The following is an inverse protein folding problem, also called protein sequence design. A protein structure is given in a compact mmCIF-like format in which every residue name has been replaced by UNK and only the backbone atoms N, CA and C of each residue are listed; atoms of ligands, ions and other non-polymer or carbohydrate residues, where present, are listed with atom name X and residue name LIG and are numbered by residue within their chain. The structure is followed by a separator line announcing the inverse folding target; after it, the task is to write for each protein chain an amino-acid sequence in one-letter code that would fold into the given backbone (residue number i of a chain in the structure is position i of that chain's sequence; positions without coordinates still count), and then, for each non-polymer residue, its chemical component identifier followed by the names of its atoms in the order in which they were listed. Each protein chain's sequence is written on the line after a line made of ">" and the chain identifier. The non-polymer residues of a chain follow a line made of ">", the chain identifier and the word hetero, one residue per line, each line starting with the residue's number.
data_IF_165608020653
#
_entry.id   IF_165608020653
#
_cell.length_a   1.000
_cell.length_b   1.000
_cell.length_c   1.000
_cell.angle_alpha   90.00
_cell.angle_beta   90.00
_cell.angle_gamma   90.00
#
_symmetry.space_group_name_H-M   'P 1'
#
loop_
_entity.id
_entity.type
_entity.pdbx_description
1 polymer ?
#
# COMPACT_ATOMS: atom_id res chain seq x y z
N UNK A 1 3.14 2.43 -20.21
CA UNK A 1 4.48 1.71 -19.37
C UNK A 1 4.49 1.24 -18.25
N UNK A 2 4.57 2.54 -17.53
CA UNK A 2 5.23 2.75 -16.15
C UNK A 2 3.94 1.83 -15.03
N UNK A 3 3.10 1.72 -15.57
CA UNK A 3 2.20 0.43 -15.03
C UNK A 3 2.86 -0.91 -14.52
N UNK A 4 2.83 -1.49 -15.79
CA UNK A 4 3.09 -2.96 -15.79
C UNK A 4 5.34 -3.12 -14.66
N UNK A 5 5.95 -1.93 -14.91
CA UNK A 5 7.10 -2.04 -14.25
C UNK A 5 6.85 -2.08 -12.75
N UNK A 6 5.56 -1.16 -12.39
CA UNK A 6 5.42 -1.02 -11.07
C UNK A 6 4.60 -2.64 -10.29
N UNK A 7 3.63 -3.18 -11.37
CA UNK A 7 3.45 -4.15 -10.80
C UNK A 7 4.27 -5.77 -10.45
N UNK A 8 5.30 -5.47 -11.78
CA UNK A 8 6.56 -6.92 -11.14
C UNK A 8 7.52 -6.15 -10.55
N UNK A 9 7.60 -5.19 -10.21
CA UNK A 9 8.17 -4.86 -9.18
C UNK A 9 7.79 -5.32 -7.75
N UNK A 10 6.47 -4.90 -7.75
CA UNK A 10 5.51 -4.99 -6.55
C UNK A 10 5.32 -6.56 -6.28
N UNK A 11 5.15 -7.14 -7.27
CA UNK A 11 5.27 -8.95 -7.11
C UNK A 11 6.85 -9.63 -6.96
N UNK A 12 7.95 -9.06 -7.45
CA UNK A 12 9.02 -9.55 -7.58
C UNK A 12 9.27 -9.24 -5.65
N UNK A 13 8.54 -8.39 -5.71
CA UNK A 13 9.19 -7.61 -3.71
C UNK A 13 8.13 -8.63 -3.01
N UNK A 14 7.05 -8.57 -2.92
CA UNK A 14 6.63 -9.00 -2.48
C UNK A 14 6.30 -10.95 -2.43
N UNK A 15 7.25 -11.70 -3.67
CA UNK A 15 7.84 -12.88 -3.53
C UNK A 15 8.94 -13.09 -2.59
N UNK A 16 9.79 -12.03 -2.77
CA UNK A 16 10.93 -11.78 -2.05
C UNK A 16 11.22 -11.69 -0.35
N UNK A 17 10.06 -10.76 0.05
CA UNK A 17 9.67 -10.72 1.58
C UNK A 17 8.98 -11.96 1.86
N UNK A 18 8.16 -12.15 1.12
CA UNK A 18 7.48 -13.96 1.82
C UNK A 18 8.57 -14.75 2.06
N UNK A 19 9.60 -15.21 1.41
CA UNK A 19 10.43 -15.63 1.52
C UNK A 19 11.69 -15.59 2.52
N UNK A 20 11.92 -14.32 3.51
CA UNK A 20 12.88 -13.73 4.20
C UNK A 20 12.27 -13.62 5.30
N UNK A 21 10.50 -13.30 5.17
CA UNK A 21 9.84 -12.71 6.42
C UNK A 21 10.12 -13.22 8.27
N UNK A 22 10.14 -14.46 7.79
CA UNK A 22 10.89 -15.12 8.94
C UNK A 22 12.11 -14.97 9.60
N UNK A 23 12.86 -14.06 8.69
CA UNK A 23 14.20 -14.07 9.68
C UNK A 23 14.44 -12.33 9.81
N UNK A 24 13.83 -11.62 9.15
CA UNK A 24 13.73 -10.06 9.31
C UNK A 24 12.17 -9.76 9.85
N UNK A 25 12.17 -9.19 10.65
CA UNK A 25 10.72 -8.65 11.57
C UNK A 25 10.20 -7.57 10.55
N UNK A 26 8.87 -7.77 10.70
CA UNK A 26 8.25 -6.64 9.69
C UNK A 26 8.39 -5.46 9.69
N UNK A 27 8.59 -5.13 11.01
CA UNK A 27 8.82 -3.33 11.64
C UNK A 27 10.21 -2.98 11.06
N UNK A 28 11.50 -3.68 10.55
CA UNK A 28 12.21 -3.51 10.18
C UNK A 28 12.68 -2.94 8.77
N UNK A 29 11.67 -3.99 8.05
CA UNK A 29 11.48 -3.57 6.65
C UNK A 29 10.56 -2.51 6.72
N UNK A 30 9.65 -2.49 7.29
CA UNK A 30 8.53 -1.44 7.09
C UNK A 30 9.66 0.03 7.39
N UNK A 31 10.58 0.28 8.53
CA UNK A 31 11.66 1.53 8.79
C UNK A 31 12.35 1.37 7.75
N UNK A 32 13.21 0.48 7.16
CA UNK A 32 13.97 0.67 6.10
C UNK A 32 13.54 1.52 4.92
N UNK A 33 12.56 1.36 4.44
CA UNK A 33 11.66 1.16 3.10
C UNK A 33 11.45 3.23 3.51
N UNK A 34 11.00 3.50 5.01
CA UNK A 34 10.84 4.69 4.89
C UNK A 34 11.47 5.56 4.95
N UNK A 35 12.95 4.62 5.76
CA UNK A 35 14.29 5.54 5.31
C UNK A 35 14.89 5.81 4.23
N UNK A 36 14.79 4.96 3.57
CA UNK A 36 15.32 5.05 2.14
C UNK A 36 14.06 5.88 1.49
N UNK A 37 12.92 5.85 1.71
CA UNK A 37 12.61 7.34 0.80
C UNK A 37 12.48 8.50 1.48
N UNK A 38 13.10 8.59 2.55
CA UNK A 38 13.08 10.22 3.24
C UNK A 38 14.75 10.59 2.32
N UNK A 39 15.48 9.59 2.48
CA UNK A 39 16.68 9.71 1.64
C UNK A 39 16.85 10.02 0.66
N UNK A 40 15.95 9.37 -0.09
CA UNK A 40 15.69 10.06 -1.71
C UNK A 40 14.83 10.94 -1.83
N UNK A 41 14.01 11.19 -1.64
CA UNK A 41 13.15 12.73 -1.04
C UNK A 41 14.25 13.88 -1.00
N UNK A 42 14.99 13.98 0.19
CA UNK A 42 16.05 14.78 0.20
C UNK A 42 17.02 15.07 -0.74
N UNK A 43 17.51 13.48 -1.34
CA UNK A 43 18.59 13.65 -2.62
C UNK A 43 17.85 14.77 -3.95
N UNK A 44 16.45 14.21 -3.46
CA UNK A 44 15.68 14.50 -5.25
C UNK A 44 15.59 16.19 -5.05
N UNK A 45 15.23 16.74 -3.42
CA UNK A 45 15.22 18.23 -3.14
C UNK A 45 16.23 18.78 -3.48
N UNK A 46 17.50 18.57 -2.97
CA UNK A 46 18.92 18.95 -3.10
C UNK A 46 18.89 19.29 -4.69
N UNK A 47 18.64 18.51 -5.52
CA UNK A 47 18.88 17.93 -7.29
C UNK A 47 17.84 19.23 -7.61
N UNK A 48 16.90 19.52 -7.25
CA UNK A 48 16.30 20.40 -8.10
C UNK A 48 15.92 21.56 -7.42
N UNK A 49 17.14 22.05 -6.37
CA UNK A 49 16.96 23.39 -5.36
C UNK A 49 15.56 23.70 -4.96
N UNK A 50 14.99 23.12 -4.51
CA UNK A 50 13.54 23.27 -4.05
C UNK A 50 13.88 23.87 -2.28
N UNK A 51 13.39 24.87 -2.28
CA UNK A 51 13.27 25.61 -0.79
C UNK A 51 12.87 24.41 0.57
N UNK A 52 13.33 24.37 1.06
CA UNK A 52 12.87 23.34 2.78
C UNK A 52 11.40 23.90 3.34
N UNK A 53 11.74 25.48 2.86
CA UNK A 53 10.32 26.06 3.45
C UNK A 53 8.86 26.09 3.44
N UNK A 54 8.44 24.75 4.13
CA UNK A 54 7.12 24.59 4.12
C UNK A 54 6.17 24.82 5.41
N UNK A 55 5.03 25.61 4.91
CA UNK A 55 4.16 25.77 6.25
C UNK A 55 3.97 24.62 7.20
N UNK A 56 4.01 25.00 8.52
CA UNK A 56 3.56 24.20 9.87
C UNK A 56 1.98 23.06 9.57
N UNK A 57 1.63 23.70 8.58
CA UNK A 57 0.03 22.55 8.23
C UNK A 57 0.43 21.70 7.09
N UNK A 58 1.03 22.23 5.99
CA UNK A 58 1.78 21.34 5.16
C UNK A 58 2.31 20.30 5.92
N UNK A 59 3.39 20.73 6.83
CA UNK A 59 4.45 19.59 7.69
C UNK A 59 3.69 18.54 8.62
N UNK A 60 2.62 19.33 8.92
CA UNK A 60 1.42 18.20 9.73
C UNK A 60 1.13 17.30 8.87
N UNK A 61 0.06 18.01 7.74
CA UNK A 61 -0.68 16.70 7.10
C UNK A 61 0.79 15.59 6.22
N UNK A 62 1.52 16.15 5.99
CA UNK A 62 2.62 15.10 5.33
C UNK A 62 2.89 14.47 6.25
N UNK A 63 3.37 14.65 7.21
CA UNK A 63 3.41 13.61 8.60
C UNK A 63 2.44 12.87 8.72
N UNK A 64 1.04 13.13 9.05
CA UNK A 64 0.20 11.92 9.01
C UNK A 64 -0.52 11.41 7.83
N UNK A 65 -0.06 11.71 6.73
CA UNK A 65 -0.29 11.16 5.08
C UNK A 65 0.43 10.03 5.25
N UNK A 66 1.88 10.41 5.52
CA UNK A 66 3.21 9.55 5.59
C UNK A 66 3.55 8.39 6.82
N UNK A 67 2.77 8.88 7.52
CA UNK A 67 2.76 7.88 8.52
C UNK A 67 1.66 6.68 8.58
N UNK A 68 0.31 7.18 8.29
CA UNK A 68 -0.87 6.12 7.87
C UNK A 68 -0.38 5.65 6.48
N UNK A 69 -0.21 6.10 5.45
CA UNK A 69 0.07 5.71 4.32
C UNK A 69 1.01 4.70 4.12
N UNK A 70 2.27 5.74 4.05
CA UNK A 70 3.79 4.59 3.17
C UNK A 70 3.91 3.93 4.78
N UNK A 71 4.75 4.03 6.38
CA UNK A 71 4.60 3.48 7.17
C UNK A 71 4.00 2.40 7.52
N UNK A 72 2.40 2.60 8.74
CA UNK A 72 1.61 2.01 8.84
C UNK A 72 0.75 1.06 7.47
N UNK A 73 0.95 1.10 6.49
CA UNK A 73 0.32 0.73 5.46
C UNK A 73 1.42 -0.80 4.96
N UNK A 74 2.87 -0.34 4.76
CA UNK A 74 3.21 -1.21 4.95
C UNK A 74 3.74 -2.03 5.81
N UNK A 75 3.87 -1.62 6.98
CA UNK A 75 3.94 -2.30 8.09
C UNK A 75 3.09 -3.28 7.94
N UNK A 76 1.68 -3.23 8.20
CA UNK A 76 0.21 -3.98 8.46
C UNK A 76 0.46 -4.89 7.17
N UNK A 77 0.97 -4.68 5.90
CA UNK A 77 0.97 -5.48 4.67
C UNK A 77 2.46 -6.55 4.87
N UNK A 78 3.70 -6.15 5.53
CA UNK A 78 4.62 -7.02 5.87
C UNK A 78 4.19 -8.14 6.92
N UNK A 79 3.11 -7.59 7.78
CA UNK A 79 3.17 -8.32 8.92
C UNK A 79 1.59 -9.48 8.17
N UNK A 80 0.73 -9.01 7.48
CA UNK A 80 -0.02 -9.88 6.76
C UNK A 80 0.77 -10.96 5.52
N UNK A 81 1.84 -10.59 5.38
CA UNK A 81 2.77 -11.49 4.58
C UNK A 81 3.47 -12.45 5.51
N UNK A 82 3.60 -12.36 6.92
CA UNK A 82 4.37 -13.27 7.85
C UNK A 82 2.77 -14.21 7.71
N UNK A 83 1.50 -14.35 8.12
CA UNK A 83 1.01 -14.95 8.95
C UNK A 83 -0.34 -15.67 7.96
N UNK A 84 -0.15 -14.80 6.93
CA UNK A 84 -0.94 -15.11 5.47
C UNK A 84 -0.01 -15.73 4.04
N UNK A 85 -0.76 -16.77 3.47
CA UNK A 85 0.07 -16.79 2.12
C UNK A 85 0.59 -15.77 1.36
N UNK A 86 1.48 -15.65 0.28
CA UNK A 86 1.53 -14.40 -0.70
C UNK A 86 -0.09 -14.17 -1.39
N UNK A 87 -0.54 -15.21 -1.83
CA UNK A 87 -1.60 -15.56 -2.84
C UNK A 87 -2.61 -15.03 -1.95
N UNK A 88 -3.18 -15.46 -1.12
CA UNK A 88 -4.12 -14.92 -0.48
C UNK A 88 -4.02 -13.51 0.01
N UNK A 89 -3.13 -12.62 0.40
CA UNK A 89 -2.41 -11.31 1.10
C UNK A 89 -2.80 -10.81 -0.25
N UNK A 90 -2.50 -11.21 -1.44
CA UNK A 90 -2.59 -10.06 -2.88
C UNK A 90 -4.34 -10.32 -2.84
N UNK A 91 -4.77 -11.02 -3.13
CA UNK A 91 -6.04 -11.36 -3.20
C UNK A 91 -7.27 -9.88 -2.01
N UNK A 92 -6.84 -10.28 -0.99
CA UNK A 92 -7.14 -9.39 0.37
C UNK A 92 -6.72 -7.82 -0.30
N UNK A 93 -5.40 -7.81 -0.55
CA UNK A 93 -4.81 -6.67 -0.93
C UNK A 93 -5.72 -5.86 -2.36
N UNK A 94 -6.39 -6.66 -3.24
CA UNK A 94 -6.96 -6.01 -4.11
C UNK A 94 -8.35 -5.36 -3.89
N UNK A 95 -9.25 -5.52 -2.83
CA UNK A 95 -10.17 -5.14 -1.97
C UNK A 95 -9.90 -3.51 -1.49
N UNK A 96 -8.42 -3.08 -1.41
CA UNK A 96 -8.01 -1.99 -1.13
C UNK A 96 -8.00 -0.76 -2.06
N UNK A 97 -8.66 -1.07 -3.66
CA UNK A 97 -8.65 -0.64 -4.15
C UNK A 97 -10.29 0.08 -4.76
N UNK A 98 -11.50 -0.92 -4.00
CA UNK A 98 -12.31 -0.17 -3.87
C UNK A 98 -12.76 0.27 -2.36
N UNK A 99 -11.79 0.24 -1.44
CA UNK A 99 -11.82 0.84 -0.35
C UNK A 99 -11.17 2.59 -0.86
N UNK A 100 -10.19 2.37 -1.18
CA UNK A 100 -9.35 3.55 -1.89
C UNK A 100 -10.74 4.39 -2.78
N UNK A 101 -11.63 3.95 -3.20
CA UNK A 101 -13.12 4.55 -3.94
C UNK A 101 -14.03 4.83 -2.90
N UNK A 102 -14.03 4.50 -1.80
CA UNK A 102 -15.07 5.23 -0.79
C UNK A 102 -14.52 6.35 0.08
N UNK A 103 -12.71 6.31 0.04
CA UNK A 103 -12.42 7.26 0.60
C UNK A 103 -12.34 8.54 -0.61
N UNK A 104 -12.34 8.13 -0.98
CA UNK A 104 -11.90 9.53 -2.88
C UNK A 104 -13.67 10.20 -2.47
N UNK A 105 -14.77 9.66 -2.01
CA UNK A 105 -16.22 9.76 -2.46
C UNK A 105 -16.31 10.87 -0.77
N UNK A 106 -16.06 10.37 0.04
CA UNK A 106 -16.23 10.82 1.29
C UNK A 106 -14.76 12.24 1.12
N UNK A 107 -14.01 12.34 1.07
CA UNK A 107 -12.36 13.27 1.40
C UNK A 107 -12.41 14.28 -0.42
N UNK A 108 -12.71 13.51 -1.29
CA UNK A 108 -12.73 14.49 -2.54
C UNK A 108 -14.15 15.34 -3.33
N UNK A 109 -15.49 14.36 -2.71
CA UNK A 109 -16.28 14.49 -3.16
C UNK A 109 -16.50 13.92 -4.84
N UNK A 110 -15.88 13.20 -5.11
CA UNK A 110 -16.29 12.34 -6.08
C UNK A 110 -16.95 11.52 -6.09
N UNK A 111 -17.99 11.95 -7.31
CA UNK A 111 -19.17 10.80 -6.81
C UNK A 111 -18.58 9.16 -7.65
N UNK A 112 -18.23 8.47 -7.66
CA UNK A 112 -17.63 7.30 -8.60
C UNK A 112 -19.16 6.55 -9.45
N UNK A 113 -18.38 6.99 -10.95
CA UNK A 113 -19.72 5.91 -11.73
C UNK A 113 -20.17 4.26 -10.97
N UNK A 114 -21.44 4.61 -11.54
CA UNK A 114 -21.93 3.15 -10.90
C UNK A 114 -21.10 1.70 -11.66
N UNK A 115 -20.80 1.84 -13.09
CA UNK A 115 -19.46 0.59 -13.09
C UNK A 115 -18.87 0.47 -11.87
N UNK A 116 -17.85 1.50 -11.96
CA UNK A 116 -17.00 1.36 -10.95
C UNK A 116 -17.08 0.76 -9.59
N UNK A 117 -18.27 0.61 -8.98
CA UNK A 117 -18.94 0.76 -7.67
C UNK A 117 -19.34 -1.00 -8.47
N UNK A 118 -19.91 -1.15 -9.27
CA UNK A 118 -20.05 -2.65 -9.59
C UNK A 118 -19.21 -3.46 -9.75
N UNK A 119 -18.10 -3.16 -10.57
CA UNK A 119 -17.03 -3.45 -10.63
C UNK A 119 -15.93 -3.86 -9.01
N UNK A 120 -16.51 -2.68 -8.41
CA UNK A 120 -15.61 -3.14 -6.88
C UNK A 120 -16.42 -4.04 -5.99
N UNK A 121 -17.89 -3.75 -6.06
CA UNK A 121 -18.47 -5.03 -5.27
C UNK A 121 -18.33 -6.26 -5.64
N UNK A 122 -18.06 -6.63 -7.13
CA UNK A 122 -17.59 -7.45 -7.82
C UNK A 122 -16.39 -8.74 -7.35
N UNK A 123 -15.40 -7.09 -7.17
CA UNK A 123 -14.12 -7.49 -6.68
C UNK A 123 -14.11 -8.37 -4.98
N UNK A 124 -14.53 -7.39 -4.17
CA UNK A 124 -15.05 -7.93 -3.21
C UNK A 124 -15.43 -9.53 -3.08
N UNK A 125 -16.67 -9.79 -3.27
CA UNK A 125 -17.48 -10.69 -3.72
C UNK A 125 -16.37 -11.90 -4.26
N UNK A 126 -15.63 -11.52 -4.96
CA UNK A 126 -14.59 -12.68 -5.65
C UNK A 126 -13.40 -13.07 -4.09
N UNK A 127 -12.49 -11.91 -3.62
CA UNK A 127 -12.47 -12.26 -2.91
C UNK A 127 -12.20 -13.15 -1.79
N UNK A 128 -13.85 -12.59 -1.09
CA UNK A 128 -14.77 -13.26 -0.10
C UNK A 128 -14.86 -14.75 -0.77
N UNK A 129 -14.89 -15.18 -1.69
CA UNK A 129 -15.25 -16.42 -2.04
C UNK A 129 -13.93 -17.54 -1.89
N UNK A 130 -13.08 -16.85 -2.58
CA UNK A 130 -11.55 -17.52 -3.01
C UNK A 130 -10.86 -17.64 -1.77
N UNK A 131 -10.93 -16.89 -0.66
CA UNK A 131 -10.77 -16.36 0.68
C UNK A 131 -11.21 -17.92 1.54
N UNK A 132 -12.60 -17.68 1.51
CA UNK A 132 -13.68 -18.34 2.23
C UNK A 132 -13.47 -20.01 1.91
N UNK A 133 -13.37 -20.71 0.94
CA UNK A 133 -12.96 -22.04 0.73
C UNK A 133 -11.85 -22.76 1.44
N UNK A 134 -10.79 -22.07 1.80
CA UNK A 134 -9.74 -22.81 1.89
C UNK A 134 -9.31 -22.36 4.10
N UNK A 135 -10.66 -22.29 4.33
CA UNK A 135 -10.63 -23.05 5.99
C UNK A 135 -10.62 -24.24 6.30
N UNK A 136 -10.70 -25.17 5.26
CA UNK A 136 -10.32 -26.48 5.55
C UNK A 136 -8.82 -27.01 5.25
N UNK A 137 -7.80 -27.42 6.20
CA UNK A 137 -6.91 -27.99 6.63
C UNK A 137 -6.78 -27.76 7.90
#
# INVERSE_FOLDING_TARGET
>A
EYVYLTVLAVSINTIWVKKHIERIHPSLLSTGRVVALLFFSILFLLFKHQSFIVNNHTIFLAAYGSFVGPFLGSLMSYYALQYIPASRSILIQSVKSFMILLVAYFLLHLLPLSIQIAGGVLTVMGVIIITGKHKKI
#
